data_IF_132341819291
#
_entry.id   IF_132341819291
#
_cell.length_a   1.000
_cell.length_b   1.000
_cell.length_c   1.000
_cell.angle_alpha   90.00
_cell.angle_beta   90.00
_cell.angle_gamma   90.00
#
_symmetry.space_group_name_H-M   'P 1'
#
loop_
_entity.id
_entity.type
_entity.pdbx_description
1 polymer ?
#
# COMPACT_ATOMS: atom_id res chain seq x y z
N UNK A 1 8.69 21.47 -13.27
CA UNK A 1 7.10 21.20 -13.47
C UNK A 1 7.12 19.72 -12.08
N UNK A 2 6.54 20.23 -11.21
CA UNK A 2 6.53 18.99 -9.84
C UNK A 2 5.92 17.68 -10.17
N UNK A 3 7.03 16.71 -10.34
CA UNK A 3 6.79 15.19 -10.88
C UNK A 3 6.09 14.47 -9.51
N UNK A 4 4.97 14.68 -9.45
CA UNK A 4 5.03 13.39 -8.01
C UNK A 4 4.84 12.40 -8.63
N UNK A 5 5.28 11.69 -7.87
CA UNK A 5 5.79 10.35 -8.25
C UNK A 5 4.71 9.86 -8.15
N UNK A 6 3.83 8.96 -9.02
CA UNK A 6 2.44 8.32 -9.15
C UNK A 6 2.76 6.79 -9.29
N UNK A 7 2.25 5.76 -8.86
CA UNK A 7 2.29 4.39 -8.65
C UNK A 7 0.97 4.45 -9.05
N UNK A 8 0.46 3.74 -10.07
CA UNK A 8 -0.90 2.67 -10.72
C UNK A 8 -0.77 0.99 -10.53
N UNK A 9 0.75 1.24 -11.30
CA UNK A 9 1.12 -0.21 -11.02
C UNK A 9 0.10 -1.03 -12.57
N UNK A 10 0.47 0.22 -13.43
CA UNK A 10 -0.38 -0.74 -14.77
C UNK A 10 0.76 -0.97 -15.95
N UNK A 11 1.75 -1.02 -15.42
CA UNK A 11 3.01 -1.64 -16.63
C UNK A 11 4.33 -2.38 -15.29
N UNK A 12 4.41 -2.00 -13.88
CA UNK A 12 5.60 -2.63 -13.22
C UNK A 12 5.34 -1.78 -11.62
N UNK A 13 5.99 -2.50 -10.61
CA UNK A 13 6.14 -1.80 -9.68
C UNK A 13 7.20 -0.18 -9.57
N UNK A 14 6.67 0.77 -9.58
CA UNK A 14 7.03 2.00 -9.68
C UNK A 14 8.37 2.11 -8.91
N UNK A 15 9.49 2.86 -9.32
CA UNK A 15 10.88 3.07 -9.07
C UNK A 15 10.68 3.21 -7.24
N UNK A 16 9.95 3.88 -6.96
CA UNK A 16 9.53 4.09 -5.22
C UNK A 16 9.71 2.54 -4.45
N UNK A 17 9.09 2.23 -5.52
CA UNK A 17 8.51 0.23 -4.51
C UNK A 17 9.26 -0.62 -5.52
N UNK A 18 10.45 -1.28 -4.72
CA UNK A 18 11.59 -2.55 -5.30
C UNK A 18 10.29 -3.52 -5.59
N UNK A 19 11.07 -4.24 -6.99
CA UNK A 19 10.75 -5.43 -7.39
C UNK A 19 10.17 -6.60 -6.30
N UNK A 20 11.34 -6.96 -4.91
CA UNK A 20 11.26 -7.55 -4.09
C UNK A 20 9.98 -7.64 -3.28
N UNK A 21 9.54 -6.27 -3.32
CA UNK A 21 8.06 -6.81 -2.87
C UNK A 21 6.85 -7.41 -3.22
N UNK A 22 7.37 -8.11 -4.82
CA UNK A 22 6.10 -9.16 -5.01
C UNK A 22 6.72 -10.63 -4.59
N UNK A 23 7.81 -10.36 -4.17
CA UNK A 23 8.50 -11.88 -3.40
C UNK A 23 7.77 -11.82 -1.90
N UNK A 24 7.25 -11.01 -1.38
CA UNK A 24 6.89 -10.90 0.32
C UNK A 24 5.38 -10.84 0.34
N UNK A 25 4.63 -11.66 -0.89
CA UNK A 25 3.62 -12.03 -0.56
C UNK A 25 2.27 -11.10 -1.44
N UNK A 26 2.50 -9.72 -1.86
CA UNK A 26 1.82 -8.91 -2.29
C UNK A 26 1.84 -9.15 -4.05
N UNK A 27 0.40 -9.14 -4.32
CA UNK A 27 0.49 -9.52 -5.67
C UNK A 27 -0.30 -8.21 -6.48
N UNK A 28 0.60 -8.13 -7.93
CA UNK A 28 -0.07 -7.77 -8.86
C UNK A 28 -1.22 -8.45 -9.72
N UNK A 29 -2.33 -8.01 -9.64
CA UNK A 29 -3.68 -8.10 -9.97
C UNK A 29 -4.38 -7.32 -10.75
N UNK A 30 -5.41 -8.25 -11.56
CA UNK A 30 -6.58 -6.85 -11.60
C UNK A 30 -7.94 -7.87 -11.43
N UNK A 31 -9.26 -7.26 -11.97
CA UNK A 31 -10.54 -7.10 -10.84
C UNK A 31 -10.80 -8.98 -11.96
N UNK A 32 -10.59 -9.25 -12.92
CA UNK A 32 -10.60 -10.37 -13.57
C UNK A 32 -9.87 -11.24 -13.11
N UNK A 33 -8.68 -11.33 -12.64
CA UNK A 33 -8.46 -12.65 -12.37
C UNK A 33 -8.84 -13.70 -11.61
N UNK A 34 -10.00 -13.48 -10.81
CA UNK A 34 -10.95 -14.57 -10.02
C UNK A 34 -10.47 -15.06 -8.58
N UNK A 35 -9.21 -13.89 -7.96
CA UNK A 35 -8.78 -14.06 -7.15
C UNK A 35 -9.63 -13.21 -5.69
N UNK A 36 -11.01 -13.85 -5.70
CA UNK A 36 -11.76 -12.52 -5.07
C UNK A 36 -12.06 -11.03 -5.46
N UNK A 37 -12.64 -10.16 -4.60
CA UNK A 37 -12.93 -8.45 -4.19
C UNK A 37 -11.21 -7.94 -4.20
N UNK A 38 -10.67 -7.10 -4.91
CA UNK A 38 -11.82 -6.02 -5.57
C UNK A 38 -12.17 -6.77 -6.91
N UNK A 39 -12.85 -6.28 -7.54
CA UNK A 39 -13.49 -6.97 -9.05
C UNK A 39 -13.27 -5.66 -9.74
N UNK A 40 -12.26 -4.74 -9.56
CA UNK A 40 -11.62 -3.79 -10.43
C UNK A 40 -10.65 -2.86 -9.64
N UNK A 41 -10.19 -2.07 -10.57
CA UNK A 41 -9.17 -0.92 -9.87
C UNK A 41 -10.03 0.00 -8.95
N UNK A 42 -9.31 0.93 -8.59
CA UNK A 42 -10.18 2.27 -7.69
C UNK A 42 -10.75 2.31 -8.93
N UNK A 43 -10.52 2.91 -9.77
CA UNK A 43 -11.24 3.82 -10.96
C UNK A 43 -12.80 3.00 -11.54
N UNK A 44 -12.79 2.09 -11.27
CA UNK A 44 -13.65 0.85 -11.75
C UNK A 44 -13.61 -0.02 -12.99
N UNK A 45 -12.64 -0.30 -13.57
CA UNK A 45 -12.27 -0.57 -14.46
C UNK A 45 -11.63 -1.88 -13.98
N UNK A 46 -12.38 -3.45 -14.76
CA UNK A 46 -11.92 -4.84 -13.99
C UNK A 46 -10.28 -5.05 -15.02
N UNK A 47 -10.19 -4.35 -15.94
CA UNK A 47 -8.86 -4.98 -16.27
C UNK A 47 -6.99 -4.18 -16.13
N UNK A 48 -7.19 -3.05 -15.20
CA UNK A 48 -6.78 -1.87 -14.65
C UNK A 48 -6.05 -2.61 -13.57
N UNK A 49 -4.68 -2.65 -13.33
CA UNK A 49 -3.86 -3.70 -12.28
C UNK A 49 -3.61 -2.55 -10.72
N UNK A 50 -3.72 -3.37 -9.90
CA UNK A 50 -3.63 -2.85 -8.57
C UNK A 50 -2.81 -4.07 -7.60
N UNK A 51 -2.04 -3.36 -6.46
CA UNK A 51 -1.88 -4.76 -5.57
C UNK A 51 -2.65 -5.13 -4.62
N UNK A 52 -2.69 -6.52 -4.27
CA UNK A 52 -3.48 -7.29 -3.68
C UNK A 52 -3.01 -8.09 -2.74
N UNK A 53 -3.13 -8.55 -1.28
CA UNK A 53 -3.04 -9.50 -0.65
C UNK A 53 -4.56 -10.24 -0.72
N UNK A 54 -4.40 -11.66 -0.80
CA UNK A 54 -6.03 -12.66 -1.01
C UNK A 54 -5.65 -14.03 0.12
N UNK A 55 -7.08 -13.96 0.71
CA UNK A 55 -7.01 -15.27 1.21
C UNK A 55 -6.81 -16.36 0.19
N UNK A 56 -6.65 -16.15 -0.93
CA UNK A 56 -6.70 -17.58 -1.88
C UNK A 56 -4.96 -18.04 -2.01
N UNK A 57 -3.92 -17.11 -1.75
CA UNK A 57 -2.70 -16.98 -2.06
C UNK A 57 -2.28 -17.81 -0.57
N UNK A 58 -1.01 -18.16 -0.57
CA UNK A 58 -0.12 -18.83 0.65
C UNK A 58 0.33 -18.15 2.03
N UNK A 59 0.23 -16.82 1.25
CA UNK A 59 0.63 -15.86 2.38
C UNK A 59 -0.40 -14.85 3.48
N UNK A 60 -0.04 -15.14 4.29
CA UNK A 60 -1.43 -14.49 5.28
C UNK A 60 -0.98 -13.35 5.54
N UNK A 61 0.43 -12.61 5.30
CA UNK A 61 1.18 -11.33 5.76
C UNK A 61 2.13 -11.29 4.79
N UNK A 62 2.24 -9.81 4.41
CA UNK A 62 3.18 -9.32 3.74
C UNK A 62 3.75 -7.41 3.78
N UNK A 63 4.90 -7.53 3.52
CA UNK A 63 4.87 -6.14 3.77
C UNK A 63 5.61 -5.35 2.01
N UNK A 64 5.12 -4.40 1.70
CA UNK A 64 5.07 -3.46 0.89
C UNK A 64 6.25 -2.29 1.19
N UNK A 65 7.72 -2.54 1.27
CA UNK A 65 8.52 -1.01 1.41
C UNK A 65 9.18 0.01 0.18
N UNK A 66 9.11 0.92 0.44
CA UNK A 66 9.26 1.99 -0.43
C UNK A 66 10.77 1.91 -0.21
N UNK A 67 11.16 2.70 -1.00
CA UNK A 67 12.70 3.45 -1.13
C UNK A 67 13.33 4.23 -0.35
N UNK A 68 14.32 3.91 0.25
CA UNK A 68 14.79 5.38 1.05
C UNK A 68 14.42 6.73 0.92
N UNK A 69 13.30 7.51 1.70
CA UNK A 69 13.28 8.64 1.50
C UNK A 69 14.23 9.55 2.40
N UNK A 70 14.21 10.94 1.78
CA UNK A 70 15.47 11.91 2.30
C UNK A 70 14.89 12.70 3.13
N UNK A 71 15.59 13.13 4.61
CA UNK A 71 15.00 14.15 5.52
C UNK A 71 14.03 15.04 4.86
N UNK A 72 12.57 15.73 5.17
CA UNK A 72 12.25 16.46 5.47
C UNK A 72 12.47 17.63 5.27
N UNK A 73 11.73 19.05 4.87
CA UNK A 73 11.68 20.51 5.41
C UNK A 73 10.86 21.05 6.00
N UNK A 74 10.97 22.11 6.92
CA UNK A 74 9.30 22.45 7.14
C UNK A 74 8.37 23.17 5.83
N UNK A 75 8.96 23.38 4.79
CA UNK A 75 8.03 23.67 3.66
C UNK A 75 7.75 22.65 2.26
N UNK A 76 8.46 21.40 2.57
CA UNK A 76 8.59 19.84 1.99
C UNK A 76 8.27 18.88 2.98
N UNK A 77 7.09 19.13 3.38
CA UNK A 77 6.70 17.37 4.23
C UNK A 77 6.43 16.45 3.25
N UNK A 78 6.72 15.27 3.29
CA UNK A 78 6.62 13.85 2.62
C UNK A 78 5.15 13.86 2.84
N UNK A 79 4.25 14.14 1.75
CA UNK A 79 2.81 13.47 1.74
C UNK A 79 2.53 12.05 0.99
N UNK A 80 1.79 11.26 1.34
CA UNK A 80 1.99 10.19 0.75
C UNK A 80 0.12 9.64 0.56
N UNK A 81 -0.30 9.56 -0.77
CA UNK A 81 -2.14 9.47 -0.70
C UNK A 81 -2.11 7.99 -1.74
N UNK A 82 -3.17 7.37 -0.96
CA UNK A 82 -2.84 5.79 -1.83
C UNK A 82 -4.59 5.83 -1.63
N UNK A 83 -5.18 4.54 -2.13
CA UNK A 83 -6.29 3.88 -2.27
C UNK A 83 -5.97 2.82 -1.69
N UNK A 84 -6.73 2.37 -1.15
CA UNK A 84 -7.10 1.10 -0.34
C UNK A 84 -8.20 0.47 -0.45
N UNK A 85 -8.46 -0.88 -0.19
CA UNK A 85 -9.51 -1.60 -0.04
C UNK A 85 -9.15 -2.93 1.30
N UNK A 86 -9.76 -2.72 1.74
CA UNK A 86 -10.05 -4.07 2.99
C UNK A 86 -11.56 -4.60 2.97
N UNK A 87 -11.72 -6.10 3.01
CA UNK A 87 -12.52 -6.89 3.07
C UNK A 87 -13.25 -7.14 4.57
N UNK A 88 -14.43 -8.02 5.09
CA UNK A 88 -15.05 -7.90 6.35
C UNK A 88 -14.84 -7.77 7.33
N UNK A 89 -13.85 -9.10 7.63
CA UNK A 89 -14.05 -9.41 8.94
C UNK A 89 -12.06 -10.12 9.28
N UNK A 90 -11.38 -9.62 10.07
CA UNK A 90 -10.23 -10.02 10.29
C UNK A 90 -9.12 -9.72 9.22
N UNK A 91 -9.11 -8.30 8.83
CA UNK A 91 -7.83 -7.80 8.25
C UNK A 91 -7.05 -6.93 8.50
N UNK A 92 -6.09 -6.52 8.46
CA UNK A 92 -5.23 -5.22 8.62
C UNK A 92 -4.25 -4.70 7.49
N UNK A 93 -4.58 -3.54 7.07
CA UNK A 93 -4.11 -2.50 6.21
C UNK A 93 -3.18 -1.53 7.68
N UNK A 94 -1.84 -1.76 8.13
CA UNK A 94 -1.11 -0.79 8.56
C UNK A 94 0.14 0.15 7.46
N UNK A 95 0.25 1.22 8.05
CA UNK A 95 1.24 1.94 7.09
C UNK A 95 2.14 2.28 8.44
N UNK A 96 3.93 1.82 8.36
CA UNK A 96 4.94 2.01 9.14
C UNK A 96 6.00 2.82 8.61
N UNK A 97 6.42 3.48 9.80
CA UNK A 97 7.30 4.10 9.17
C UNK A 97 8.40 4.07 9.77
N UNK A 98 9.70 3.19 9.12
CA UNK A 98 11.05 3.34 9.86
C UNK A 98 12.14 4.14 9.48
N UNK A 99 12.72 5.10 10.65
CA UNK A 99 13.89 5.98 10.61
C UNK A 99 14.83 5.60 10.41
N UNK A 100 16.35 5.90 9.57
CA UNK A 100 17.65 4.62 9.72
C UNK A 100 18.32 4.77 10.89
N UNK A 101 17.78 5.83 12.35
CA UNK A 101 18.10 5.99 13.14
C UNK A 101 17.70 4.68 14.39
N UNK A 102 16.92 4.08 13.65
CA UNK A 102 15.81 3.26 14.91
C UNK A 102 15.78 1.70 14.19
N UNK A 103 15.86 0.91 14.90
CA UNK A 103 15.60 -0.49 14.26
C UNK A 103 14.59 -0.89 14.40
N UNK A 104 13.46 -0.11 14.74
CA UNK A 104 11.61 -0.35 15.28
C UNK A 104 10.86 0.24 14.04
N UNK A 105 10.14 -0.76 13.58
CA UNK A 105 8.70 0.34 12.86
C UNK A 105 7.71 1.36 13.17
N UNK A 106 7.67 2.13 13.63
CA UNK A 106 6.53 3.11 14.53
C UNK A 106 4.98 2.98 13.33
N UNK A 107 3.96 2.24 13.61
CA UNK A 107 2.71 2.02 13.20
C UNK A 107 2.02 3.74 13.16
N UNK A 108 2.16 4.40 12.01
CA UNK A 108 1.62 5.67 11.67
C UNK A 108 0.25 5.62 10.79
N UNK A 109 -0.18 4.62 10.86
CA UNK A 109 -1.57 4.35 10.50
C UNK A 109 -2.29 2.81 10.23
N UNK A 110 -3.29 2.92 10.48
CA UNK A 110 -4.25 1.49 10.59
C UNK A 110 -5.51 1.87 9.81
N UNK A 111 -6.21 1.18 9.07
CA UNK A 111 -7.11 0.87 8.71
C UNK A 111 -8.39 1.06 10.05
N UNK A 112 -9.34 2.24 10.22
CA UNK A 112 -10.36 2.03 11.34
C UNK A 112 -11.41 1.05 11.12
N UNK A 113 -11.49 0.01 10.43
CA UNK A 113 -12.44 -1.11 10.01
C UNK A 113 -13.96 -0.44 9.72
N UNK A 114 -14.29 0.79 9.08
CA UNK A 114 -15.50 1.60 9.32
C UNK A 114 -16.03 0.96 7.91
N UNK A 115 -15.23 1.49 6.62
CA UNK A 115 -15.70 1.46 5.55
C UNK A 115 -15.16 -0.01 4.82
N UNK A 116 -15.32 -1.02 4.69
CA UNK A 116 -15.61 -2.18 4.25
C UNK A 116 -15.80 -2.75 2.81
N UNK A 117 -15.36 -3.47 1.63
CA UNK A 117 -15.55 -3.69 0.22
C UNK A 117 -16.34 -2.48 -0.36
N UNK A 118 -15.55 -1.63 -0.23
CA UNK A 118 -15.14 -0.23 -1.38
C UNK A 118 -13.48 0.05 -1.04
N UNK A 119 -13.12 0.61 -2.44
CA UNK A 119 -12.35 1.59 -2.14
C UNK A 119 -12.17 2.77 -1.33
N UNK A 120 -11.21 3.27 -0.92
CA UNK A 120 -11.26 4.16 0.22
C UNK A 120 -9.89 4.96 0.02
N UNK A 121 -9.97 6.16 0.22
CA UNK A 121 -8.21 7.24 0.36
C UNK A 121 -8.06 7.43 1.93
N UNK A 122 -6.60 7.27 1.71
CA UNK A 122 -6.43 8.22 2.89
C UNK A 122 -4.82 8.83 2.43
N UNK A 123 -4.42 9.57 3.47
CA UNK A 123 -3.13 10.61 3.27
C UNK A 123 -2.42 10.43 4.36
N UNK A 124 -1.15 10.66 4.19
CA UNK A 124 -0.39 10.42 5.48
C UNK A 124 0.62 11.63 5.12
N UNK A 125 0.53 12.24 6.11
CA UNK A 125 2.18 13.25 6.28
C UNK A 125 2.63 13.10 7.18
N UNK A 126 4.58 12.85 6.57
CA UNK A 126 5.36 12.30 7.61
C UNK A 126 6.40 14.14 7.59
N UNK A 127 6.72 13.96 8.42
CA UNK A 127 8.09 14.86 9.13
C UNK A 127 8.85 14.06 9.90
N UNK A 128 10.20 14.47 9.05
CA UNK A 128 11.30 13.24 9.70
C UNK A 128 12.70 13.95 9.66
N UNK A 129 13.48 14.40 10.38
CA UNK A 129 14.60 15.04 10.68
C UNK A 129 15.52 13.49 9.58
N UNK A 130 15.32 12.99 9.61
CA UNK A 130 16.89 11.70 9.28
C UNK A 130 15.78 11.18 8.12
N UNK A 131 16.78 9.83 7.56
CA UNK A 131 16.10 9.07 6.09
C UNK A 131 14.91 8.27 6.61
N UNK A 132 14.05 7.99 6.53
CA UNK A 132 13.16 7.11 6.49
C UNK A 132 12.70 5.97 5.31
N UNK A 133 11.83 4.97 5.42
CA UNK A 133 10.91 4.44 4.58
C UNK A 133 9.40 3.94 4.93
N UNK A 134 8.75 3.59 4.31
CA UNK A 134 7.69 3.78 4.34
C UNK A 134 7.08 2.01 3.78
N UNK A 135 6.32 1.42 4.82
CA UNK A 135 6.15 -0.17 4.92
C UNK A 135 4.60 -0.16 4.69
N UNK A 136 3.80 -0.67 3.72
CA UNK A 136 2.48 -0.91 3.48
C UNK A 136 2.29 -2.56 4.05
N UNK A 137 1.67 -2.80 5.53
CA UNK A 137 1.87 -3.97 5.91
C UNK A 137 0.20 -4.49 5.97
N UNK A 138 0.48 -5.31 5.04
CA UNK A 138 -1.16 -6.67 5.18
C UNK A 138 -1.29 -7.42 5.32
N UNK A 139 -2.50 -7.97 6.69
CA UNK A 139 -2.51 -9.04 7.08
C UNK A 139 -4.07 -9.62 6.62
N UNK A 140 -4.01 -11.08 5.62
CA UNK A 140 -5.87 -11.66 5.24
C UNK A 140 -5.43 -13.05 6.27
N UNK A 141 -6.24 -12.97 6.79
CA UNK A 141 -6.30 -14.67 7.19
C UNK A 141 -7.18 -15.52 6.51
N UNK A 142 -6.60 -16.62 6.29
CA UNK A 142 -6.83 -17.83 5.05
C UNK A 142 -7.70 -18.61 5.57
N UNK A 143 -8.18 -18.67 6.18
CA UNK A 143 -9.24 -19.56 6.59
C UNK A 143 -10.70 -19.24 6.00
N UNK A 144 -11.04 -17.96 5.13
CA UNK A 144 -12.41 -17.85 4.84
C UNK A 144 -11.53 -17.16 3.40
N UNK A 145 -12.56 -17.79 2.73
CA UNK A 145 -12.28 -17.33 1.11
C UNK A 145 -13.16 -15.89 0.51
N UNK A 146 -12.55 -15.26 -0.20
CA UNK A 146 -12.79 -14.45 -0.87
C UNK A 146 -12.63 -12.76 -0.04
N UNK A 147 -11.52 -12.53 0.69
CA UNK A 147 -10.53 -12.28 1.45
C UNK A 147 -9.73 -11.51 1.18
N UNK A 148 -9.57 -9.93 1.16
CA UNK A 148 -8.50 -9.46 0.15
C UNK A 148 -8.24 -8.23 1.45
N UNK A 149 -6.81 -7.52 0.88
CA UNK A 149 -6.58 -6.05 1.39
C UNK A 149 -6.26 -5.67 -0.18
N UNK A 150 -6.30 -4.85 -0.56
CA UNK A 150 -5.12 -4.51 -1.60
C UNK A 150 -5.23 -2.52 -1.61
N UNK A 151 -4.21 -2.21 -2.76
CA UNK A 151 -3.56 -1.05 -2.48
C UNK A 151 -3.46 -0.15 -4.10
N UNK A 152 -3.73 0.74 -4.40
CA UNK A 152 -3.55 1.30 -5.83
C UNK A 152 -3.75 2.34 -5.40
N UNK A 153 -2.96 3.38 -7.29
CA UNK A 153 -2.98 4.52 -6.97
C UNK A 153 -1.71 5.30 -5.94
N UNK A 154 -1.43 5.23 -5.85
CA UNK A 154 0.17 5.58 -4.69
C UNK A 154 0.76 6.56 -5.76
N UNK A 155 0.68 8.09 -4.54
CA UNK A 155 1.01 8.91 -4.71
C UNK A 155 2.08 9.92 -3.87
N UNK A 156 3.31 9.93 -4.19
CA UNK A 156 4.30 10.96 -3.03
C UNK A 156 4.49 12.55 -3.82
N UNK A 157 4.46 12.96 -2.76
CA UNK A 157 4.52 14.95 -3.02
C UNK A 157 6.31 14.69 -3.23
N UNK A 158 6.37 16.01 -3.68
CA UNK A 158 8.25 16.40 -4.06
C UNK A 158 8.87 16.17 -2.30
N UNK A 159 8.47 16.10 -1.50
CA UNK A 159 8.91 16.10 0.04
C UNK A 159 9.25 14.57 0.01
N UNK A 160 8.97 14.11 -0.77
CA UNK A 160 8.88 12.25 -0.56
C UNK A 160 10.25 12.07 -1.86
#
# INVERSE_FOLDING_TARGET
>A
GSSWNYCDFETNLCKVLPEFNLQSGWIRRNGRSGMGPPYSDHSGNESAYFLSLSSEIQSSSAALRTSIFLPTDEEHLCQIRFHYWVSQMSRTLMVGLQKFSEDTVTNIWQDPGQLRNQWNVNTITINSTEKFEVIFSGMVETQRQGESVAIDDITFSEGC
#
